data_IF_680258195826
#
_entry.id   IF_680258195826
#
_cell.length_a   1.000
_cell.length_b   1.000
_cell.length_c   1.000
_cell.angle_alpha   90.00
_cell.angle_beta   90.00
_cell.angle_gamma   90.00
#
_symmetry.space_group_name_H-M   'P 1'
#
loop_
_entity.id
_entity.type
_entity.pdbx_description
1 polymer ?
#
# COMPACT_ATOMS: atom_id res chain seq x y z
N UNK A 1 -29.12 -47.64 1.87
CA UNK A 1 -29.88 -48.06 1.05
C UNK A 1 -29.80 -49.49 1.08
N UNK A 2 -31.28 -50.19 1.28
CA UNK A 2 -31.69 -51.15 2.13
C UNK A 2 -32.45 -51.93 0.81
N UNK A 3 -32.48 -53.25 0.26
CA UNK A 3 -32.89 -54.42 -0.48
C UNK A 3 -32.86 -53.44 -2.21
N UNK A 4 -31.68 -52.57 -2.63
CA UNK A 4 -31.86 -52.26 -3.72
C UNK A 4 -32.48 -50.86 -3.98
N UNK A 5 -33.34 -50.37 -2.83
CA UNK A 5 -33.86 -48.97 -3.15
C UNK A 5 -33.52 -47.68 -1.79
N UNK A 6 -33.29 -46.81 -2.22
CA UNK A 6 -32.54 -45.75 -1.17
C UNK A 6 -34.18 -44.85 -0.38
N UNK A 7 -34.05 -45.52 0.82
CA UNK A 7 -35.79 -45.39 1.44
C UNK A 7 -35.13 -44.35 2.45
N UNK A 8 -33.90 -43.02 2.31
CA UNK A 8 -34.00 -42.14 2.95
C UNK A 8 -32.83 -41.31 2.37
N UNK A 9 -32.82 -39.55 2.28
CA UNK A 9 -31.72 -39.15 1.87
C UNK A 9 -31.93 -37.70 2.73
N UNK A 10 -30.75 -37.27 2.97
CA UNK A 10 -30.60 -36.11 4.02
C UNK A 10 -29.47 -36.22 4.57
N UNK A 11 -28.82 -35.02 5.01
CA UNK A 11 -28.04 -34.24 6.30
C UNK A 11 -28.67 -35.57 7.01
N UNK A 12 -27.45 -35.57 8.24
CA UNK A 12 -27.19 -35.99 9.55
C UNK A 12 -28.49 -35.93 10.33
N UNK A 13 -28.36 -34.32 10.81
CA UNK A 13 -29.24 -33.63 11.25
C UNK A 13 -30.36 -33.89 10.61
N UNK A 14 -30.89 -33.55 9.85
CA UNK A 14 -32.00 -33.88 9.22
C UNK A 14 -32.60 -34.86 9.10
N UNK A 15 -32.17 -36.15 9.06
CA UNK A 15 -32.32 -37.49 9.31
C UNK A 15 -32.93 -37.77 10.62
N UNK A 16 -32.04 -37.25 11.52
CA UNK A 16 -32.38 -37.73 13.13
C UNK A 16 -33.53 -36.92 13.63
N UNK A 17 -33.87 -35.80 12.65
CA UNK A 17 -34.99 -34.46 13.05
C UNK A 17 -36.27 -35.27 12.51
N UNK A 18 -36.27 -35.44 11.09
CA UNK A 18 -37.25 -36.27 10.38
C UNK A 18 -37.65 -37.30 11.33
N UNK A 19 -37.25 -38.34 11.45
CA UNK A 19 -37.73 -39.40 12.09
C UNK A 19 -37.64 -39.07 13.68
N UNK A 20 -37.60 -37.99 14.00
CA UNK A 20 -38.02 -37.72 15.57
C UNK A 20 -37.02 -38.66 16.48
N UNK A 21 -36.03 -38.79 16.26
CA UNK A 21 -34.68 -39.50 17.23
C UNK A 21 -34.60 -38.56 18.70
N UNK A 22 -34.34 -39.61 19.43
CA UNK A 22 -34.46 -39.51 20.54
C UNK A 22 -33.28 -39.15 21.13
N UNK A 23 -32.55 -38.10 21.99
CA UNK A 23 -31.44 -38.49 22.96
C UNK A 23 -31.09 -39.34 24.44
N UNK A 24 -30.57 -40.00 24.62
CA UNK A 24 -30.40 -41.12 25.90
C UNK A 24 -29.47 -39.99 27.03
N UNK A 25 -30.56 -39.54 27.95
CA UNK A 25 -29.95 -38.97 28.76
C UNK A 25 -29.81 -40.24 29.90
N UNK A 26 -28.85 -40.16 30.51
CA UNK A 26 -28.29 -41.74 31.39
C UNK A 26 -28.34 -40.53 33.01
N UNK A 27 -28.84 -41.27 33.70
CA UNK A 27 -28.06 -40.51 34.96
C UNK A 27 -28.37 -41.66 35.76
N UNK A 28 -26.52 -41.15 36.92
CA UNK A 28 -26.76 -42.54 37.38
C UNK A 28 -27.34 -42.03 38.89
N UNK A 29 -28.36 -42.52 40.08
CA UNK A 29 -29.01 -42.52 41.05
C UNK A 29 -29.58 -43.61 41.42
N UNK A 30 -29.65 -43.61 43.09
CA UNK A 30 -30.33 -44.67 43.80
C UNK A 30 -31.87 -44.34 43.73
N UNK A 31 -32.43 -42.94 43.73
CA UNK A 31 -33.26 -42.64 43.63
C UNK A 31 -34.14 -41.98 42.70
N UNK A 32 -34.56 -42.40 41.42
CA UNK A 32 -35.01 -42.28 40.45
C UNK A 32 -36.26 -41.45 40.44
N UNK A 33 -37.08 -41.66 41.23
CA UNK A 33 -38.71 -40.71 41.80
C UNK A 33 -37.84 -39.92 41.51
N UNK A 34 -36.95 -39.25 42.22
CA UNK A 34 -37.05 -37.37 42.58
C UNK A 34 -36.48 -36.81 40.91
N UNK A 35 -35.53 -37.70 40.19
CA UNK A 35 -35.03 -36.95 38.88
C UNK A 35 -36.26 -37.13 38.26
N UNK A 36 -37.56 -38.14 37.92
CA UNK A 36 -38.47 -38.14 37.45
C UNK A 36 -39.47 -37.32 37.70
N UNK A 37 -39.08 -36.89 38.32
CA UNK A 37 -40.13 -35.13 38.47
C UNK A 37 -39.57 -34.13 38.11
N UNK A 38 -38.46 -34.15 37.86
CA UNK A 38 -37.57 -32.69 37.54
C UNK A 38 -37.28 -33.13 36.37
N UNK A 39 -37.09 -34.40 35.35
CA UNK A 39 -36.99 -34.22 33.41
C UNK A 39 -38.18 -33.83 33.09
N UNK A 40 -39.72 -34.54 33.64
CA UNK A 40 -41.01 -34.08 33.19
C UNK A 40 -41.45 -33.11 32.96
N UNK A 41 -40.88 -31.83 34.08
CA UNK A 41 -41.08 -30.31 34.12
C UNK A 41 -40.80 -29.51 33.28
N UNK A 42 -39.49 -29.69 32.60
CA UNK A 42 -38.73 -29.07 31.37
C UNK A 42 -38.82 -29.98 30.13
N UNK A 43 -38.84 -30.99 29.90
CA UNK A 43 -39.08 -31.55 29.04
C UNK A 43 -40.26 -32.62 29.19
N UNK A 44 -41.73 -32.05 28.87
CA UNK A 44 -42.79 -32.81 28.90
C UNK A 44 -42.97 -34.39 28.10
N UNK A 45 -42.35 -34.59 26.79
CA UNK A 45 -42.48 -35.76 26.41
C UNK A 45 -41.14 -36.26 26.82
N UNK A 46 -40.27 -36.45 27.49
CA UNK A 46 -39.38 -37.41 28.26
C UNK A 46 -40.24 -38.84 28.23
N UNK A 47 -39.45 -39.94 27.86
CA UNK A 47 -39.87 -41.34 27.72
C UNK A 47 -39.02 -41.56 28.98
N UNK A 48 -39.19 -42.14 30.13
CA UNK A 48 -38.42 -42.72 30.55
C UNK A 48 -38.40 -44.65 30.01
N UNK A 49 -37.06 -44.71 30.38
CA UNK A 49 -36.67 -45.92 29.60
C UNK A 49 -35.84 -47.07 30.65
N UNK A 50 -36.75 -48.01 30.76
CA UNK A 50 -36.40 -48.50 32.14
C UNK A 50 -34.97 -49.88 32.42
N UNK A 51 -34.10 -49.80 31.31
CA UNK A 51 -32.76 -49.90 31.21
C UNK A 51 -32.08 -50.09 32.42
N UNK A 52 -31.89 -50.91 33.65
CA UNK A 52 -31.20 -50.84 34.57
C UNK A 52 -29.98 -51.68 34.30
N UNK A 53 -29.08 -50.64 34.46
CA UNK A 53 -27.63 -51.27 34.52
C UNK A 53 -26.85 -50.97 35.83
N UNK A 54 -26.57 -52.18 36.53
CA UNK A 54 -26.08 -51.87 37.77
C UNK A 54 -24.14 -52.58 37.39
N UNK A 55 -23.80 -51.65 38.30
CA UNK A 55 -22.24 -52.35 38.00
C UNK A 55 -21.80 -52.07 39.44
N UNK A 56 -20.95 -53.32 40.20
CA UNK A 56 -20.97 -53.01 41.68
C UNK A 56 -19.11 -52.63 41.03
N UNK A 57 -19.17 -51.34 41.76
CA UNK A 57 -17.69 -51.01 42.00
C UNK A 57 -17.05 -51.08 43.32
N UNK A 58 -16.14 -51.37 43.94
CA UNK A 58 -15.48 -51.43 45.13
C UNK A 58 -15.93 -50.10 46.37
N UNK A 59 -16.65 -49.75 45.41
CA UNK A 59 -17.22 -48.56 46.29
C UNK A 59 -18.82 -48.30 46.75
N UNK A 60 -19.58 -49.16 45.79
CA UNK A 60 -21.06 -48.84 45.88
C UNK A 60 -21.86 -49.50 44.89
N UNK A 61 -23.00 -49.76 44.78
CA UNK A 61 -23.86 -50.16 43.46
C UNK A 61 -23.93 -48.95 43.25
N UNK A 62 -24.18 -48.69 41.88
CA UNK A 62 -24.47 -47.51 41.04
C UNK A 62 -25.33 -48.24 39.96
N UNK A 63 -26.98 -47.51 39.88
CA UNK A 63 -27.65 -47.45 39.33
C UNK A 63 -28.15 -46.73 38.31
N UNK A 64 -28.08 -46.81 37.05
CA UNK A 64 -27.77 -45.71 36.04
C UNK A 64 -29.03 -45.99 35.03
N UNK A 65 -30.36 -44.95 34.75
CA UNK A 65 -31.21 -44.73 34.26
C UNK A 65 -31.38 -44.12 33.31
N UNK A 66 -32.14 -44.20 32.42
CA UNK A 66 -32.22 -43.88 30.95
C UNK A 66 -33.56 -43.31 30.79
N UNK A 67 -33.61 -41.64 30.28
CA UNK A 67 -34.50 -40.96 29.69
C UNK A 67 -34.43 -41.11 27.99
N UNK A 68 -35.30 -40.86 27.33
CA UNK A 68 -34.96 -40.69 26.14
C UNK A 68 -36.07 -39.15 25.81
N UNK A 69 -35.22 -38.27 25.20
CA UNK A 69 -35.51 -36.90 25.24
C UNK A 69 -35.32 -36.54 23.67
N UNK A 70 -36.76 -35.44 23.32
CA UNK A 70 -36.87 -35.79 21.62
C UNK A 70 -35.79 -34.37 21.57
N UNK A 71 -35.63 -34.38 20.22
CA UNK A 71 -34.85 -33.62 19.75
C UNK A 71 -35.16 -32.82 19.08
N UNK A 72 -36.35 -32.18 19.04
CA UNK A 72 -37.09 -30.83 18.61
C UNK A 72 -37.19 -29.70 20.06
N UNK A 73 -36.53 -30.47 20.96
CA UNK A 73 -36.69 -29.92 22.41
C UNK A 73 -35.16 -29.52 23.18
N UNK A 74 -34.21 -29.38 21.96
CA UNK A 74 -32.76 -29.42 21.97
C UNK A 74 -32.21 -28.15 22.98
N UNK A 75 -33.57 -26.99 22.40
CA UNK A 75 -33.36 -25.41 22.42
C UNK A 75 -33.22 -25.89 24.37
N UNK A 76 -33.80 -26.43 25.12
CA UNK A 76 -34.36 -26.08 26.72
C UNK A 76 -33.48 -27.56 27.25
N UNK A 77 -32.58 -28.02 26.70
CA UNK A 77 -31.82 -29.17 26.91
C UNK A 77 -30.44 -28.26 28.14
N UNK A 78 -30.04 -27.29 27.82
CA UNK A 78 -29.28 -26.05 28.36
C UNK A 78 -29.76 -26.11 29.80
N UNK A 79 -31.51 -25.64 29.84
CA UNK A 79 -31.91 -25.56 30.92
C UNK A 79 -32.10 -26.31 31.97
N UNK A 80 -32.16 -27.59 31.37
CA UNK A 80 -32.45 -29.18 32.15
C UNK A 80 -30.84 -29.04 32.91
N UNK A 81 -30.09 -29.59 32.10
CA UNK A 81 -28.81 -29.34 32.34
C UNK A 81 -28.32 -28.98 33.77
N UNK A 82 -28.66 -27.52 33.57
CA UNK A 82 -28.34 -26.47 34.97
C UNK A 82 -28.82 -26.88 36.06
N UNK A 83 -30.22 -27.75 35.76
CA UNK A 83 -30.92 -27.69 36.95
C UNK A 83 -30.13 -29.42 37.71
N UNK A 84 -30.27 -30.33 36.60
CA UNK A 84 -28.88 -31.24 36.90
C UNK A 84 -28.31 -30.87 37.65
N UNK A 85 -26.99 -30.30 37.12
CA UNK A 85 -25.43 -30.00 37.61
C UNK A 85 -26.15 -29.58 39.39
N UNK A 86 -26.92 -28.69 39.53
CA UNK A 86 -27.42 -28.10 41.04
C UNK A 86 -28.01 -29.46 41.84
N UNK A 87 -28.70 -30.31 41.29
CA UNK A 87 -28.85 -31.39 41.97
C UNK A 87 -27.85 -32.26 42.29
N UNK A 88 -27.01 -32.45 41.59
CA UNK A 88 -25.42 -32.86 41.65
C UNK A 88 -25.03 -33.38 42.71
N UNK A 89 -24.73 -34.27 43.42
CA UNK A 89 -24.29 -34.57 45.03
C UNK A 89 -25.38 -34.89 46.65
N UNK A 90 -26.84 -34.24 45.61
CA UNK A 90 -27.82 -34.25 46.48
C UNK A 90 -28.85 -35.40 45.76
N UNK A 91 -29.02 -35.85 44.91
CA UNK A 91 -30.18 -36.51 44.12
C UNK A 91 -29.58 -37.39 43.63
N UNK A 92 -28.46 -36.95 42.56
CA UNK A 92 -28.08 -37.69 41.39
C UNK A 92 -26.44 -37.75 41.79
N UNK A 93 -25.29 -38.72 40.79
CA UNK A 93 -24.43 -38.93 41.33
C UNK A 93 -23.39 -38.29 40.14
N UNK A 94 -24.33 -38.83 38.59
CA UNK A 94 -23.54 -38.11 37.81
C UNK A 94 -25.22 -38.41 36.64
N UNK A 95 -24.76 -37.77 35.59
CA UNK A 95 -25.49 -37.92 33.93
C UNK A 95 -24.60 -37.34 33.04
N UNK A 96 -24.61 -38.25 32.47
CA UNK A 96 -24.73 -38.27 30.83
C UNK A 96 -25.95 -38.32 29.74
N UNK A 97 -25.48 -37.16 28.58
CA UNK A 97 -26.15 -36.99 27.62
C UNK A 97 -25.66 -37.31 26.03
N UNK A 98 -26.16 -38.47 25.81
CA UNK A 98 -26.13 -39.25 24.25
C UNK A 98 -26.62 -38.91 23.22
N UNK A 99 -26.33 -38.34 22.29
CA UNK A 99 -26.79 -37.73 20.85
C UNK A 99 -27.10 -38.98 20.43
N UNK A 100 -28.70 -39.52 19.16
CA UNK A 100 -28.67 -40.52 18.67
C UNK A 100 -27.46 -40.81 17.69
N UNK A 101 -27.19 -41.98 17.25
CA UNK A 101 -25.93 -42.14 16.26
C UNK A 101 -27.40 -42.47 14.89
N UNK A 102 -26.39 -42.45 13.66
CA UNK A 102 -27.46 -42.44 12.29
C UNK A 102 -27.24 -44.21 12.26
N UNK A 103 -26.69 -45.04 12.84
CA UNK A 103 -26.59 -46.54 13.29
C UNK A 103 -27.54 -46.72 13.80
N UNK A 104 -28.32 -46.21 15.01
CA UNK A 104 -29.56 -46.68 15.72
C UNK A 104 -30.40 -46.75 14.65
N UNK A 105 -30.56 -45.38 13.63
CA UNK A 105 -31.87 -45.06 13.09
C UNK A 105 -31.51 -46.28 12.36
N UNK A 106 -30.46 -46.89 11.10
CA UNK A 106 -29.95 -47.89 10.57
C UNK A 106 -30.91 -49.20 10.91
N UNK A 107 -30.75 -49.31 12.43
CA UNK A 107 -31.29 -50.50 12.55
C UNK A 107 -32.54 -50.73 12.76
N UNK A 108 -32.78 -49.55 13.38
CA UNK A 108 -34.08 -49.09 13.69
C UNK A 108 -35.18 -49.24 12.45
N UNK A 109 -34.97 -49.09 11.56
CA UNK A 109 -35.22 -49.09 9.92
C UNK A 109 -35.38 -50.46 9.66
N UNK A 110 -34.55 -51.26 9.67
CA UNK A 110 -34.05 -52.94 9.58
C UNK A 110 -35.49 -53.42 10.16
N UNK A 111 -35.35 -53.36 11.76
CA UNK A 111 -36.57 -53.84 12.67
C UNK A 111 -37.49 -53.73 12.27
N UNK A 112 -37.90 -52.36 11.64
CA UNK A 112 -39.54 -52.25 11.34
C UNK A 112 -39.94 -53.05 10.06
N UNK A 113 -38.51 -53.91 9.13
CA UNK A 113 -39.07 -54.17 7.98
C UNK A 113 -39.62 -55.66 8.45
N UNK A 114 -38.57 -56.30 8.98
CA UNK A 114 -38.99 -58.06 9.50
C UNK A 114 -40.15 -57.93 10.06
N UNK A 115 -40.81 -57.01 10.77
CA UNK A 115 -41.95 -57.01 11.80
C UNK A 115 -43.41 -56.94 10.52
N UNK A 116 -42.77 -56.04 9.35
CA UNK A 116 -43.83 -55.99 7.98
C UNK A 116 -43.73 -56.42 7.22
N UNK A 117 -42.73 -57.76 7.20
CA UNK A 117 -42.61 -59.12 6.46
C UNK A 117 -43.66 -59.98 7.17
N UNK A 118 -43.71 -60.33 8.19
CA UNK A 118 -44.40 -61.20 9.01
C UNK A 118 -45.47 -61.19 8.78
N UNK A 119 -46.13 -60.25 9.26
CA UNK A 119 -47.36 -59.68 9.42
C UNK A 119 -48.24 -59.32 7.60
N UNK A 120 -48.82 -60.24 7.13
CA UNK A 120 -49.30 -60.69 5.72
C UNK A 120 -50.14 -59.69 5.61
N UNK A 121 -49.37 -57.85 5.10
CA UNK A 121 -50.54 -57.28 4.73
C UNK A 121 -49.49 -56.27 3.64
N UNK A 122 -49.69 -57.02 2.32
CA UNK A 122 -49.14 -56.35 1.01
C UNK A 122 -50.00 -55.56 0.81
N UNK A 123 -50.14 -53.71 1.11
CA UNK A 123 -50.56 -52.66 0.40
C UNK A 123 -50.35 -51.68 0.81
N UNK A 124 -49.34 -51.00 1.25
CA UNK A 124 -49.38 -49.61 0.80
C UNK A 124 -47.67 -49.31 0.53
N UNK A 125 -47.56 -49.25 -0.89
CA UNK A 125 -46.55 -48.69 -1.19
C UNK A 125 -46.42 -46.95 -1.10
N UNK A 126 -45.97 -46.44 -0.19
CA UNK A 126 -46.17 -44.98 0.52
C UNK A 126 -45.05 -45.42 0.65
N UNK A 127 -43.95 -45.14 -0.65
CA UNK A 127 -43.28 -44.35 -0.96
C UNK A 127 -42.51 -42.96 -0.21
N UNK A 128 -42.21 -42.92 0.91
CA UNK A 128 -42.03 -41.72 1.43
C UNK A 128 -41.33 -40.36 0.50
N UNK A 129 -42.34 -39.91 0.06
CA UNK A 129 -42.08 -38.55 -0.66
C UNK A 129 -40.89 -37.62 -0.20
N UNK A 130 -39.65 -37.85 -0.47
CA UNK A 130 -38.60 -37.02 -0.06
C UNK A 130 -39.12 -35.31 0.20
N UNK A 131 -39.27 -34.70 1.12
CA UNK A 131 -39.79 -33.49 1.30
C UNK A 131 -39.03 -32.34 0.35
N UNK A 132 -39.71 -31.89 -0.06
CA UNK A 132 -38.35 -30.80 -1.01
C UNK A 132 -37.75 -29.83 -0.28
N UNK A 133 -36.81 -29.50 -0.54
CA UNK A 133 -35.36 -29.08 0.48
C UNK A 133 -36.20 -27.41 -0.23
N UNK A 134 -36.42 -26.88 0.57
CA UNK A 134 -36.30 -25.47 0.51
C UNK A 134 -35.76 -25.17 -0.08
N UNK A 135 -35.64 -24.61 -1.42
CA UNK A 135 -35.06 -23.48 -2.09
C UNK A 135 -34.28 -22.80 -1.66
N UNK A 136 -33.14 -22.48 -0.91
CA UNK A 136 -32.53 -21.96 -0.34
C UNK A 136 -32.30 -20.53 -1.59
N UNK A 137 -32.26 -19.40 -1.21
CA UNK A 137 -32.08 -18.76 -2.32
C UNK A 137 -30.45 -18.10 -2.09
N UNK A 138 -29.84 -18.10 -3.31
CA UNK A 138 -28.79 -17.97 -3.46
C UNK A 138 -28.33 -16.57 -3.47
N UNK A 139 -27.36 -16.05 -2.67
CA UNK A 139 -27.00 -14.43 -3.17
C UNK A 139 -26.41 -14.33 -4.58
N UNK A 140 -26.72 -13.37 -4.52
CA UNK A 140 -26.48 -12.97 -6.02
C UNK A 140 -24.68 -13.18 -5.91
N UNK A 141 -23.80 -13.52 -6.64
CA UNK A 141 -22.44 -13.53 -7.37
C UNK A 141 -21.98 -11.95 -6.91
N UNK A 142 -22.57 -10.91 -7.24
CA UNK A 142 -21.82 -9.39 -6.91
C UNK A 142 -21.66 -9.64 -5.06
N UNK A 143 -23.03 -9.87 -4.65
CA UNK A 143 -23.21 -10.02 -3.08
C UNK A 143 -22.25 -11.36 -2.55
N UNK A 144 -21.82 -11.94 -2.65
CA UNK A 144 -21.14 -13.22 -2.74
C UNK A 144 -20.19 -12.38 -2.37
N UNK A 145 -19.08 -11.76 -3.56
CA UNK A 145 -18.08 -11.21 -3.86
C UNK A 145 -17.93 -10.32 -2.80
N UNK A 146 -18.74 -9.27 -2.34
CA UNK A 146 -18.34 -8.21 -1.18
C UNK A 146 -18.58 -8.43 0.07
N UNK A 147 -19.54 -9.95 0.09
CA UNK A 147 -19.00 -10.71 1.61
C UNK A 147 -18.26 -11.05 1.56
N UNK A 148 -16.85 -11.77 0.50
CA UNK A 148 -16.00 -12.44 0.87
C UNK A 148 -14.79 -11.45 0.75
N UNK A 149 -15.25 -10.40 0.38
CA UNK A 149 -14.09 -9.07 0.26
C UNK A 149 -14.01 -8.37 1.74
N UNK A 150 -15.34 -8.37 2.55
CA UNK A 150 -15.45 -7.78 3.53
C UNK A 150 -14.81 -8.72 4.47
N UNK A 151 -15.00 -10.02 4.18
CA UNK A 151 -14.66 -10.87 5.39
C UNK A 151 -13.67 -11.09 5.32
N UNK A 152 -12.54 -11.27 4.35
CA UNK A 152 -10.84 -10.78 3.59
C UNK A 152 -10.37 -10.00 4.56
N UNK A 153 -10.72 -8.54 4.40
CA UNK A 153 -10.77 -7.48 4.95
C UNK A 153 -10.47 -7.76 6.58
N UNK A 154 -12.13 -8.24 6.75
CA UNK A 154 -12.00 -8.32 8.31
C UNK A 154 -11.11 -9.20 9.04
N UNK A 155 -10.64 -10.23 8.13
CA UNK A 155 -9.57 -11.79 9.04
C UNK A 155 -7.73 -10.77 8.95
N UNK A 156 -7.85 -10.00 7.78
CA UNK A 156 -6.84 -9.25 7.77
C UNK A 156 -6.34 -8.24 9.06
N UNK A 157 -7.67 -7.60 9.34
CA UNK A 157 -7.67 -6.50 10.23
C UNK A 157 -7.49 -7.27 11.98
N UNK A 158 -7.94 -8.63 11.91
CA UNK A 158 -8.03 -9.02 13.41
C UNK A 158 -6.63 -9.76 13.42
N UNK A 159 -5.46 -9.99 12.52
CA UNK A 159 -4.27 -10.84 12.75
C UNK A 159 -3.26 -9.33 12.89
N UNK A 160 -3.09 -8.66 13.97
CA UNK A 160 -2.39 -7.73 14.62
C UNK A 160 -0.99 -8.10 14.24
N UNK A 161 -0.23 -9.23 13.95
CA UNK A 161 0.75 -9.19 13.61
C UNK A 161 1.38 -9.18 11.79
N UNK A 162 0.06 -9.37 11.29
CA UNK A 162 -0.19 -8.79 9.84
C UNK A 162 0.18 -7.83 9.57
N UNK A 163 -0.62 -7.05 10.20
CA UNK A 163 -1.24 -5.26 10.16
C UNK A 163 0.54 -5.14 10.68
N UNK A 164 0.88 -5.03 11.59
CA UNK A 164 2.47 -4.40 12.06
C UNK A 164 3.66 -4.98 11.07
N UNK A 165 3.50 -5.75 10.13
CA UNK A 165 4.60 -6.52 9.87
C UNK A 165 4.43 -6.37 8.22
N UNK A 166 3.29 -6.63 8.00
CA UNK A 166 3.13 -6.01 6.06
C UNK A 166 2.82 -5.19 6.09
N UNK A 167 2.10 -4.47 6.83
CA UNK A 167 1.35 -2.94 6.51
C UNK A 167 2.54 -1.77 7.18
N UNK A 168 1.81 -1.56 8.92
CA UNK A 168 3.21 -0.58 9.70
C UNK A 168 4.20 -0.46 9.36
N UNK A 169 5.29 -1.49 9.34
CA UNK A 169 6.77 -1.35 9.49
C UNK A 169 7.09 -0.71 7.82
N UNK A 170 6.45 -1.75 7.05
CA UNK A 170 6.75 -1.01 5.53
C UNK A 170 6.54 0.99 5.11
N UNK A 171 4.92 0.95 5.98
CA UNK A 171 4.94 2.40 6.11
C UNK A 171 5.84 3.01 6.88
N UNK A 172 6.49 2.58 7.77
CA UNK A 172 6.90 3.68 8.94
C UNK A 172 7.94 3.65 8.33
N UNK A 173 9.06 2.61 7.45
CA UNK A 173 9.89 2.88 7.10
C UNK A 173 10.04 3.98 6.07
N UNK A 174 9.06 3.86 5.13
CA UNK A 174 9.43 4.84 3.72
C UNK A 174 8.79 6.08 4.54
N UNK A 175 7.89 6.29 5.75
CA UNK A 175 7.82 7.56 5.96
C UNK A 175 8.61 8.01 6.80
N UNK A 176 9.37 7.69 7.08
CA UNK A 176 11.06 7.61 7.54
C UNK A 176 12.04 8.25 6.74
N UNK A 177 12.43 6.77 5.87
CA UNK A 177 13.63 7.24 4.94
C UNK A 177 13.10 8.48 3.62
N UNK A 178 11.96 8.30 3.16
CA UNK A 178 11.55 9.10 1.55
C UNK A 178 11.74 10.91 2.45
N UNK A 179 11.40 11.72 3.66
CA UNK A 179 11.98 12.57 3.73
C UNK A 179 13.51 13.08 3.77
N UNK A 180 14.74 12.10 4.20
CA UNK A 180 15.63 12.02 4.75
C UNK A 180 15.74 12.03 3.04
N UNK A 181 15.71 11.35 2.12
CA UNK A 181 15.97 11.10 0.73
C UNK A 181 15.47 12.62 0.09
N UNK A 182 14.51 13.09 0.50
CA UNK A 182 13.93 14.36 0.13
C UNK A 182 15.07 15.63 0.51
N UNK A 183 15.44 15.83 1.55
CA UNK A 183 16.01 16.91 2.02
C UNK A 183 17.61 16.35 1.97
N UNK A 184 17.92 15.30 1.34
CA UNK A 184 19.32 15.03 0.99
C UNK A 184 19.96 15.36 -0.52
N UNK A 185 18.69 15.37 -1.25
CA UNK A 185 18.65 15.87 -2.73
C UNK A 185 18.36 17.27 -2.54
N UNK A 186 17.53 18.15 -2.20
CA UNK A 186 17.73 19.37 -1.74
C UNK A 186 18.78 19.82 -1.30
N UNK A 187 19.68 19.42 0.12
CA UNK A 187 20.93 20.68 0.26
C UNK A 187 21.63 19.98 -1.08
N UNK A 188 21.79 18.70 -1.45
CA UNK A 188 22.71 18.53 -2.75
C UNK A 188 22.19 19.47 -4.08
N UNK A 189 21.59 20.18 -4.01
CA UNK A 189 21.02 21.19 -4.94
C UNK A 189 21.64 21.22 -6.12
N UNK A 190 20.66 21.20 -7.17
CA UNK A 190 21.24 21.94 -8.38
C UNK A 190 21.42 22.84 -8.29
N UNK A 191 22.50 23.22 -8.45
CA UNK A 191 23.11 24.68 -8.57
C UNK A 191 23.03 25.50 -9.74
N UNK A 192 21.69 26.20 -9.44
CA UNK A 192 21.13 27.05 -10.56
C UNK A 192 22.20 28.42 -10.74
N UNK A 193 22.27 28.36 -11.89
CA UNK A 193 23.05 29.47 -12.31
C UNK A 193 22.31 30.57 -12.59
N UNK A 194 22.14 31.71 -12.23
CA UNK A 194 21.27 33.11 -12.47
C UNK A 194 21.98 33.21 -14.22
N UNK A 195 21.08 33.83 -15.41
CA UNK A 195 21.90 34.41 -15.93
C UNK A 195 22.05 35.74 -15.73
N UNK A 196 23.77 36.27 -15.83
CA UNK A 196 24.24 37.18 -15.69
C UNK A 196 24.63 38.28 -17.17
N UNK A 197 24.67 39.52 -17.28
CA UNK A 197 24.77 39.98 -18.47
C UNK A 197 26.58 40.53 -18.73
N UNK A 198 26.69 40.54 -19.77
CA UNK A 198 28.34 40.36 -20.36
C UNK A 198 27.99 41.81 -21.08
N UNK A 199 28.29 42.63 -20.51
CA UNK A 199 28.15 43.96 -20.48
C UNK A 199 29.54 45.10 -19.98
N UNK A 200 29.77 45.92 -20.75
CA UNK A 200 30.85 47.13 -20.19
C UNK A 200 30.54 47.39 -18.24
N UNK A 201 29.36 47.74 -17.68
CA UNK A 201 28.82 47.39 -16.01
C UNK A 201 29.93 46.09 -15.64
N UNK A 202 30.07 45.29 -16.33
CA UNK A 202 30.91 44.41 -15.07
C UNK A 202 31.72 44.94 -15.04
N UNK A 203 32.54 45.83 -15.67
CA UNK A 203 34.31 45.78 -15.57
C UNK A 203 34.18 48.07 -14.82
N UNK A 204 32.69 48.46 -14.79
CA UNK A 204 32.59 49.79 -14.53
C UNK A 204 33.89 50.28 -13.80
N UNK A 205 34.40 49.63 -13.01
CA UNK A 205 35.46 50.66 -12.12
C UNK A 205 37.16 50.54 -12.54
N UNK A 206 36.85 49.43 -14.09
CA UNK A 206 38.53 49.99 -14.67
C UNK A 206 38.48 51.14 -16.03
N UNK A 207 39.65 50.32 -16.88
CA UNK A 207 39.75 51.65 -18.13
C UNK A 207 39.64 51.15 -19.42
N UNK A 208 39.61 51.70 -20.34
CA UNK A 208 39.18 51.01 -22.00
C UNK A 208 39.84 52.16 -22.74
N UNK A 209 40.22 51.58 -23.60
CA UNK A 209 41.08 52.33 -24.85
C UNK A 209 40.60 52.39 -26.07
N UNK A 210 40.25 53.37 -26.45
CA UNK A 210 40.05 53.54 -27.80
C UNK A 210 41.11 53.87 -28.94
N UNK A 211 41.75 53.45 -29.79
CA UNK A 211 43.10 53.65 -30.48
C UNK A 211 42.72 54.32 -31.39
N UNK A 212 42.36 55.60 -31.95
CA UNK A 212 42.28 56.38 -32.79
C UNK A 212 43.31 56.67 -33.74
N UNK A 213 44.23 56.43 -33.37
CA UNK A 213 45.30 56.53 -34.61
C UNK A 213 45.44 55.45 -35.67
N UNK A 214 44.86 54.00 -35.29
CA UNK A 214 44.60 53.30 -36.01
C UNK A 214 43.48 52.91 -36.17
N UNK A 215 42.47 53.64 -36.17
CA UNK A 215 41.15 53.86 -36.57
C UNK A 215 40.40 55.39 -37.24
N UNK A 216 41.70 55.89 -38.09
CA UNK A 216 41.45 56.90 -39.21
C UNK A 216 40.44 57.29 -39.89
N UNK A 217 39.94 56.05 -40.71
CA UNK A 217 38.65 55.39 -41.13
C UNK A 217 37.39 55.56 -40.55
N UNK A 218 37.45 55.44 -39.65
CA UNK A 218 36.20 55.23 -38.84
C UNK A 218 35.71 56.08 -37.69
N UNK A 219 37.39 57.03 -37.60
CA UNK A 219 36.88 58.20 -36.79
C UNK A 219 36.07 59.24 -36.67
N UNK A 220 35.27 59.65 -37.66
CA UNK A 220 33.84 60.49 -37.90
C UNK A 220 32.50 59.73 -37.70
N UNK A 221 32.89 57.86 -37.76
CA UNK A 221 31.70 57.31 -37.69
C UNK A 221 31.21 57.01 -36.21
N UNK A 222 32.50 56.70 -35.66
CA UNK A 222 32.44 55.91 -34.51
C UNK A 222 33.28 57.15 -33.48
N UNK A 223 32.82 58.07 -33.24
CA UNK A 223 33.26 59.39 -32.57
C UNK A 223 33.28 59.06 -31.26
N UNK A 224 34.86 59.55 -30.43
CA UNK A 224 35.01 59.45 -29.13
C UNK A 224 33.68 59.56 -28.37
N UNK A 225 32.30 60.70 -28.31
CA UNK A 225 31.32 60.89 -27.57
C UNK A 225 30.39 59.64 -27.54
N UNK A 226 30.31 58.75 -29.16
CA UNK A 226 29.40 57.61 -28.93
C UNK A 226 30.05 56.68 -27.84
N UNK A 227 31.53 56.25 -28.15
CA UNK A 227 32.17 55.23 -27.10
C UNK A 227 31.83 55.47 -25.33
N UNK A 228 32.01 57.20 -25.02
CA UNK A 228 31.71 57.71 -23.83
C UNK A 228 30.66 57.49 -23.16
N UNK A 229 29.73 57.37 -24.01
CA UNK A 229 28.07 57.09 -23.93
C UNK A 229 28.27 55.92 -23.53
N UNK A 230 28.36 54.85 -24.06
CA UNK A 230 28.23 53.45 -24.47
C UNK A 230 29.04 52.80 -23.30
N UNK A 231 30.11 53.25 -22.55
CA UNK A 231 30.89 53.17 -21.98
C UNK A 231 30.47 53.36 -19.93
N UNK A 232 30.32 52.85 -19.10
CA UNK A 232 30.38 53.20 -17.16
C UNK A 232 31.39 54.59 -17.03
N UNK A 233 30.76 54.73 -16.78
CA UNK A 233 31.98 56.64 -15.98
C UNK A 233 32.60 55.87 -14.44
N UNK A 234 33.56 56.17 -14.84
CA UNK A 234 34.43 56.37 -13.68
C UNK A 234 34.85 57.33 -12.45
N UNK A 235 33.59 57.53 -11.56
CA UNK A 235 33.07 58.94 -10.73
C UNK A 235 32.82 59.66 -11.89
N UNK A 236 33.56 60.70 -11.43
CA UNK A 236 33.53 61.65 -12.86
C UNK A 236 34.08 62.21 -13.95
N UNK A 237 34.64 60.91 -14.63
CA UNK A 237 35.74 60.89 -15.51
C UNK A 237 35.07 59.82 -16.27
N UNK A 238 35.36 60.13 -17.67
CA UNK A 238 34.81 59.09 -18.44
C UNK A 238 35.88 57.66 -17.92
N UNK A 239 35.76 56.26 -18.36
CA UNK A 239 36.46 55.24 -18.06
C UNK A 239 37.32 54.75 -19.79
N UNK A 240 37.29 55.87 -20.35
CA UNK A 240 38.11 55.58 -21.77
C UNK A 240 39.23 56.34 -21.78
N UNK A 241 40.25 55.62 -22.20
CA UNK A 241 41.78 56.33 -22.75
C UNK A 241 41.77 56.50 -24.22
N UNK A 242 42.97 57.40 -24.90
CA UNK A 242 42.78 57.22 -26.08
C UNK A 242 43.87 57.04 -26.26
N UNK A 243 44.98 56.15 -26.36
CA UNK A 243 46.48 55.33 -26.28
C UNK A 243 46.36 55.08 -27.51
N UNK A 244 47.29 54.82 -28.47
CA UNK A 244 47.75 54.05 -29.62
C UNK A 244 48.08 52.36 -29.17
N UNK A 245 48.68 51.29 -30.14
CA UNK A 245 48.81 50.50 -29.51
C UNK A 245 50.13 50.39 -28.95
N UNK A 246 50.82 51.21 -29.52
CA UNK A 246 52.08 51.25 -29.46
C UNK A 246 52.28 51.73 -27.73
N UNK A 247 51.52 52.62 -27.37
CA UNK A 247 51.58 53.42 -25.80
C UNK A 247 50.91 52.75 -24.89
N UNK A 248 50.19 51.55 -25.80
CA UNK A 248 49.34 50.86 -24.16
C UNK A 248 49.90 49.82 -24.08
N UNK A 249 51.03 49.20 -25.07
CA UNK A 249 52.52 48.12 -25.13
C UNK A 249 53.48 48.63 -23.74
N UNK A 250 53.76 49.80 -24.00
CA UNK A 250 54.03 50.58 -22.72
C UNK A 250 53.45 50.65 -21.28
N UNK A 251 52.67 51.16 -21.44
CA UNK A 251 52.17 51.63 -20.22
C UNK A 251 51.06 50.01 -19.36
N UNK A 252 50.86 49.47 -20.27
CA UNK A 252 50.72 47.70 -20.24
C UNK A 252 51.80 46.92 -18.85
N UNK A 253 52.65 46.82 -19.47
CA UNK A 253 54.15 46.70 -18.44
C UNK A 253 54.35 47.61 -17.42
N UNK A 254 53.52 48.66 -16.84
CA UNK A 254 53.62 49.16 -15.63
C UNK A 254 52.26 49.29 -14.88
N UNK A 255 51.03 49.04 -15.17
CA UNK A 255 49.99 48.69 -14.66
C UNK A 255 49.92 47.17 -13.40
N UNK A 256 50.31 47.78 -12.83
CA UNK A 256 50.33 46.66 -11.66
C UNK A 256 49.43 46.66 -10.65
N UNK A 257 48.66 47.36 -10.65
CA UNK A 257 47.05 47.93 -9.46
C UNK A 257 46.05 48.43 -10.62
N UNK A 258 45.14 48.21 -9.59
CA UNK A 258 43.52 49.05 -10.75
C UNK A 258 44.18 50.05 -10.08
N UNK A 259 42.93 50.89 -11.59
CA UNK A 259 42.42 50.38 -12.58
C UNK A 259 43.22 49.31 -13.73
N UNK A 260 42.52 48.52 -14.15
CA UNK A 260 43.08 47.55 -15.14
C UNK A 260 42.35 48.20 -16.34
N UNK A 261 43.44 47.87 -17.47
CA UNK A 261 43.00 48.01 -18.75
C UNK A 261 41.60 46.88 -19.22
N UNK A 262 40.65 47.08 -19.28
CA UNK A 262 39.89 46.17 -20.10
C UNK A 262 39.75 45.12 -21.25
N UNK A 263 39.91 46.72 -22.45
CA UNK A 263 40.39 46.14 -23.88
C UNK A 263 40.75 47.45 -24.62
N UNK A 264 41.54 47.38 -25.30
CA UNK A 264 41.89 48.27 -26.49
C UNK A 264 41.46 48.04 -27.70
N UNK A 265 40.60 48.74 -28.39
CA UNK A 265 40.06 48.56 -29.83
C UNK A 265 40.82 49.59 -30.32
N UNK A 266 40.87 49.22 -32.06
CA UNK A 266 41.35 50.05 -33.15
C UNK A 266 40.36 49.26 -34.09
N UNK A 267 39.43 50.04 -35.32
CA UNK A 267 39.08 49.21 -36.24
C UNK A 267 39.76 50.22 -37.85
N UNK A 268 38.72 49.51 -38.78
CA UNK A 268 38.88 50.22 -40.00
C UNK A 268 37.50 49.57 -40.70
N UNK A 269 37.02 50.43 -41.59
CA UNK A 269 36.25 50.45 -42.62
C UNK A 269 36.66 50.18 -44.13
N UNK A 270 36.34 48.45 -44.07
CA UNK A 270 36.82 48.43 -45.96
C UNK A 270 35.56 47.44 -46.35
N UNK A 271 35.31 48.11 -47.65
CA UNK A 271 34.10 47.36 -48.63
C UNK A 271 32.99 47.20 -47.79
N UNK A 272 32.81 48.21 -47.04
CA UNK A 272 31.14 48.19 -45.79
C UNK A 272 31.30 47.53 -44.85
N UNK A 273 32.38 46.34 -44.30
CA UNK A 273 32.27 45.96 -43.01
C UNK A 273 33.69 46.65 -42.51
N UNK A 274 32.84 45.99 -40.99
CA UNK A 274 33.79 46.87 -39.79
C UNK A 274 34.73 45.74 -39.65
N UNK A 275 36.25 45.69 -39.62
CA UNK A 275 37.48 44.97 -39.35
C UNK A 275 37.66 45.78 -37.97
N UNK A 276 37.72 45.32 -36.80
CA UNK A 276 38.36 45.46 -35.39
C UNK A 276 39.23 44.55 -34.79
N UNK A 277 40.58 45.15 -34.70
CA UNK A 277 41.56 44.87 -33.61
C UNK A 277 41.46 44.72 -32.22
N UNK A 278 41.06 44.01 -31.40
CA UNK A 278 40.97 43.90 -29.97
C UNK A 278 42.03 43.48 -29.20
N UNK A 279 42.71 44.33 -28.37
CA UNK A 279 43.66 43.63 -27.76
C UNK A 279 42.51 43.91 -26.37
N UNK A 280 42.32 42.34 -25.57
CA UNK A 280 42.31 42.54 -24.58
C UNK A 280 42.94 41.77 -23.21
N UNK A 281 42.74 41.98 -22.09
CA UNK A 281 42.90 41.82 -20.52
C UNK A 281 42.70 40.19 -20.78
N UNK A 282 43.52 39.05 -21.05
CA UNK A 282 43.66 37.80 -20.79
C UNK A 282 43.18 36.76 -19.26
N UNK A 283 43.44 38.05 -18.33
CA UNK A 283 43.43 37.62 -16.95
C UNK A 283 41.88 37.76 -16.41
N UNK A 284 41.67 38.85 -16.98
CA UNK A 284 39.73 39.33 -16.62
C UNK A 284 38.73 38.66 -17.77
N UNK A 285 37.58 37.94 -16.70
CA UNK A 285 36.90 36.72 -17.59
C UNK A 285 35.80 37.65 -17.93
N UNK A 286 35.20 36.96 -19.23
CA UNK A 286 34.53 37.40 -20.22
C UNK A 286 34.54 39.47 -20.36
N UNK A 287 35.97 39.44 -20.47
CA UNK A 287 35.98 40.87 -21.20
C UNK A 287 35.80 40.71 -22.51
N UNK A 288 36.48 39.74 -23.68
CA UNK A 288 35.94 39.77 -24.76
C UNK A 288 34.31 40.07 -25.35
N UNK A 289 33.65 38.60 -24.79
CA UNK A 289 32.00 39.42 -24.53
C UNK A 289 32.00 40.20 -24.52
N UNK A 290 31.99 41.37 -23.72
CA UNK A 290 31.60 42.68 -22.73
C UNK A 290 31.98 44.06 -23.93
N UNK A 291 33.30 43.81 -24.11
CA UNK A 291 33.66 44.71 -25.55
C UNK A 291 32.64 44.42 -26.58
N UNK A 292 32.53 43.00 -27.12
CA UNK A 292 31.88 42.82 -28.09
C UNK A 292 30.23 43.51 -27.99
N UNK A 293 29.88 43.22 -26.88
CA UNK A 293 28.44 43.62 -27.01
C UNK A 293 28.31 45.38 -26.41
N UNK A 294 29.42 45.94 -26.11
CA UNK A 294 29.89 47.35 -26.20
C UNK A 294 30.17 47.91 -27.73
N UNK A 295 30.81 47.23 -28.43
CA UNK A 295 30.84 47.81 -30.04
C UNK A 295 29.64 47.63 -30.57
N UNK A 296 28.73 46.70 -30.24
CA UNK A 296 27.75 46.24 -31.15
C UNK A 296 27.08 47.68 -31.08
N UNK A 297 26.96 48.06 -29.45
CA UNK A 297 25.99 49.42 -28.93
C UNK A 297 26.59 50.06 -29.60
N UNK A 298 27.89 50.53 -29.68
CA UNK A 298 28.39 51.79 -30.21
C UNK A 298 28.04 51.56 -31.53
N UNK A 299 28.32 50.54 -32.59
CA UNK A 299 27.80 50.80 -33.97
C UNK A 299 26.28 51.39 -34.27
N UNK A 300 25.34 50.59 -33.23
CA UNK A 300 24.02 51.04 -33.22
C UNK A 300 23.71 52.33 -32.63
N UNK A 301 24.52 53.43 -31.70
CA UNK A 301 24.45 54.38 -31.37
C UNK A 301 25.09 55.10 -32.51
N UNK A 302 26.41 54.59 -33.28
CA UNK A 302 26.77 55.45 -34.74
C UNK A 302 25.68 55.61 -35.57
N UNK A 303 24.36 54.86 -36.07
CA UNK A 303 23.55 54.83 -37.03
C UNK A 303 22.74 55.00 -36.15
N UNK A 304 22.25 55.99 -35.16
CA UNK A 304 21.15 56.56 -34.65
C UNK A 304 19.76 55.81 -34.73
N UNK A 305 20.46 54.02 -34.06
CA UNK A 305 19.00 53.34 -33.50
C UNK A 305 18.86 53.05 -32.08
N UNK A 306 18.03 53.69 -31.44
CA UNK A 306 17.62 53.54 -30.04
C UNK A 306 17.52 52.80 -28.92
N UNK A 307 17.84 51.57 -30.38
CA UNK A 307 17.67 49.97 -29.61
C UNK A 307 19.03 49.58 -28.82
N UNK A 308 18.92 48.85 -27.72
CA UNK A 308 20.39 48.12 -27.46
C UNK A 308 20.57 46.54 -27.36
N UNK A 309 21.53 46.11 -27.68
CA UNK A 309 21.92 44.41 -27.61
C UNK A 309 22.23 44.32 -26.49
N UNK A 310 21.81 43.22 -25.68
CA UNK A 310 22.02 42.76 -24.35
C UNK A 310 22.63 41.11 -24.99
N UNK A 311 24.18 41.52 -24.40
CA UNK A 311 24.34 39.57 -24.08
C UNK A 311 24.46 39.24 -22.88
N UNK A 312 24.11 38.07 -22.63
CA UNK A 312 23.76 37.05 -21.08
C UNK A 312 24.21 35.54 -21.08
N UNK A 313 25.54 35.40 -20.14
CA UNK A 313 25.51 34.04 -20.00
C UNK A 313 24.57 33.32 -19.47
N UNK A 314 24.40 32.42 -19.55
CA UNK A 314 22.73 31.89 -18.48
C UNK A 314 23.57 30.39 -18.56
N UNK A 315 24.41 29.99 -17.50
CA UNK A 315 25.04 28.61 -17.83
C UNK A 315 24.22 27.62 -17.03
N UNK A 316 23.90 26.25 -17.48
CA UNK A 316 23.44 25.32 -17.69
C UNK A 316 23.33 25.01 -15.83
N UNK A 317 22.10 24.57 -15.57
CA UNK A 317 22.04 23.92 -14.03
C UNK A 317 22.78 22.54 -14.00
N UNK A 318 23.75 22.94 -12.96
CA UNK A 318 24.66 21.71 -12.51
C UNK A 318 24.29 20.75 -11.53
N UNK A 319 24.41 19.61 -11.38
CA UNK A 319 24.27 18.38 -10.56
C UNK A 319 25.36 17.50 -10.77
N UNK A 320 25.70 16.87 -9.50
CA UNK A 320 26.69 16.16 -9.13
C UNK A 320 25.68 14.96 -9.62
N UNK A 321 25.81 14.69 -10.69
CA UNK A 321 25.83 13.27 -11.48
C UNK A 321 25.87 11.51 -10.10
N UNK A 322 26.72 11.37 -9.99
CA UNK A 322 27.47 10.19 -8.97
C UNK A 322 26.16 10.68 -7.28
N UNK A 323 26.48 11.93 -7.00
CA UNK A 323 25.64 11.49 -5.60
C UNK A 323 24.11 11.57 -5.75
N UNK A 324 23.96 12.29 -6.69
CA UNK A 324 22.18 12.23 -7.34
C UNK A 324 21.87 10.70 -7.74
N UNK A 325 22.74 10.20 -8.51
CA UNK A 325 22.62 8.60 -9.03
C UNK A 325 22.64 7.77 -7.33
N UNK A 326 23.79 8.05 -6.86
CA UNK A 326 24.29 6.86 -5.42
C UNK A 326 22.76 7.39 -4.41
N UNK A 327 22.27 8.31 -4.42
CA UNK A 327 20.68 8.55 -3.64
C UNK A 327 19.96 7.90 -4.19
N UNK A 328 19.43 7.85 -5.61
CA UNK A 328 18.33 6.92 -6.36
C UNK A 328 18.56 5.82 -5.94
N UNK A 329 19.84 5.36 -6.11
CA UNK A 329 19.88 4.01 -6.02
C UNK A 329 19.51 3.37 -4.53
N UNK A 330 19.74 4.14 -3.56
CA UNK A 330 19.47 3.58 -2.27
C UNK A 330 17.96 3.84 -1.93
N UNK A 331 17.10 4.36 -2.54
CA UNK A 331 15.52 5.26 -2.43
C UNK A 331 14.73 4.15 -3.05
N UNK A 332 15.52 3.45 -4.15
CA UNK A 332 14.92 2.37 -5.09
C UNK A 332 15.15 1.35 -4.44
N UNK A 333 16.17 0.71 -3.40
CA UNK A 333 16.65 -0.31 -2.70
C UNK A 333 15.69 -0.19 -1.59
N UNK A 334 15.15 0.75 -0.70
CA UNK A 334 14.33 1.26 0.15
C UNK A 334 13.05 0.98 0.09
N UNK A 335 12.57 1.10 -1.46
CA UNK A 335 11.20 0.51 -1.69
C UNK A 335 10.92 -0.65 -2.28
N UNK A 336 11.84 -1.02 -3.00
CA UNK A 336 11.92 -2.81 -3.42
C UNK A 336 11.79 -3.39 -1.99
N UNK A 337 12.84 -3.33 -1.16
CA UNK A 337 12.44 -3.87 0.03
C UNK A 337 10.64 -3.82 0.82
N UNK A 338 10.80 -2.59 0.69
CA UNK A 338 9.37 -2.34 1.44
C UNK A 338 8.32 -3.29 1.03
N UNK A 339 8.44 -3.31 -0.59
CA UNK A 339 7.09 -4.45 -1.20
C UNK A 339 7.51 -5.72 -1.08
N UNK A 340 9.03 -6.50 -1.22
CA UNK A 340 9.14 -7.42 -1.22
C UNK A 340 9.07 -7.92 0.08
N UNK A 341 9.27 -7.34 1.46
CA UNK A 341 8.83 -7.22 2.71
C UNK A 341 7.87 -8.03 2.75
N UNK A 342 6.59 -6.81 2.12
CA UNK A 342 4.96 -6.96 2.49
C UNK A 342 4.44 -8.27 2.04
N UNK A 343 5.05 -8.85 0.50
CA UNK A 343 4.86 -9.78 -0.24
C UNK A 343 5.30 -10.96 0.48
N UNK A 344 6.22 -11.00 1.63
CA UNK A 344 6.80 -12.45 1.80
C UNK A 344 5.82 -13.61 3.50
N UNK A 345 5.38 -12.08 3.76
CA UNK A 345 3.95 -11.73 4.80
C UNK A 345 2.57 -12.77 3.88
N UNK A 346 2.49 -12.84 2.76
CA UNK A 346 1.40 -12.78 2.11
C UNK A 346 0.93 -14.62 2.34
N UNK A 347 2.24 -14.98 2.02
CA UNK A 347 2.32 -16.95 2.29
C UNK A 347 1.91 -16.89 3.89
N UNK A 348 2.31 -16.45 5.17
CA UNK A 348 1.83 -16.74 6.39
C UNK A 348 0.29 -16.55 6.41
N UNK A 349 -0.31 -15.60 5.91
CA UNK A 349 -1.89 -15.85 5.65
C UNK A 349 -2.67 -16.73 5.38
N UNK A 350 -2.18 -17.34 4.27
CA UNK A 350 -2.58 -18.42 3.98
C UNK A 350 -2.39 -19.50 4.55
N UNK A 351 -1.33 -19.45 4.76
CA UNK A 351 -1.44 -20.81 6.19
C UNK A 351 -2.44 -20.66 7.10
N UNK A 352 -2.38 -19.35 7.76
CA UNK A 352 -3.05 -18.93 8.31
C UNK A 352 -4.34 -19.02 8.36
N UNK A 353 -4.88 -19.12 7.08
CA UNK A 353 -6.49 -19.62 6.45
C UNK A 353 -6.44 -20.71 6.65
N UNK A 354 -5.94 -22.07 6.16
CA UNK A 354 -6.14 -22.74 6.02
C UNK A 354 -6.05 -23.70 6.87
N UNK A 355 -5.42 -23.13 8.36
CA UNK A 355 -5.56 -23.60 10.21
C UNK A 355 -6.74 -23.38 10.39
N UNK A 356 -7.03 -22.30 10.07
CA UNK A 356 -8.98 -21.31 10.53
C UNK A 356 -10.13 -22.25 9.83
N UNK A 357 -9.19 -23.32 8.97
CA UNK A 357 -10.18 -23.94 8.40
C UNK A 357 -10.99 -22.87 7.19
N UNK A 358 -10.91 -21.85 7.13
CA UNK A 358 -12.35 -20.75 6.79
C UNK A 358 -12.89 -20.79 5.14
N UNK A 359 -12.26 -21.96 4.22
CA UNK A 359 -13.03 -22.63 3.33
C UNK A 359 -14.29 -23.56 4.20
N UNK A 360 -14.19 -24.00 4.77
CA UNK A 360 -15.17 -24.59 5.54
C UNK A 360 -16.40 -23.48 5.88
N UNK A 361 -15.50 -22.44 6.81
CA UNK A 361 -17.00 -22.02 7.50
C UNK A 361 -17.32 -21.26 6.01
N UNK A 362 -16.58 -20.69 5.30
CA UNK A 362 -17.87 -20.27 3.85
C UNK A 362 -18.78 -21.13 3.31
N UNK A 363 -18.14 -22.42 2.87
CA UNK A 363 -19.19 -23.04 2.46
C UNK A 363 -20.16 -23.96 3.53
N UNK A 364 -20.08 -23.26 5.07
CA UNK A 364 -21.32 -23.53 6.06
C UNK A 364 -21.94 -22.42 5.97
N UNK A 365 -21.85 -21.03 5.64
CA UNK A 365 -22.30 -20.01 5.20
C UNK A 365 -23.19 -19.90 3.72
N UNK A 366 -23.06 -21.17 3.08
CA UNK A 366 -23.59 -21.67 1.72
C UNK A 366 -23.45 -21.04 0.38
N UNK A 367 -21.40 -21.01 1.19
CA UNK A 367 -21.14 -19.99 -0.35
C UNK A 367 -20.23 -22.05 -0.87
N UNK A 368 -20.77 -22.14 -1.84
CA UNK A 368 -20.42 -23.39 -2.40
C UNK A 368 -19.07 -22.96 -3.48
N UNK A 369 -18.33 -24.31 -3.37
CA UNK A 369 -17.63 -24.50 -4.40
C UNK A 369 -18.44 -24.51 -5.79
N UNK A 370 -18.08 -23.24 -6.49
CA UNK A 370 -18.57 -23.83 -8.43
C UNK A 370 -17.15 -25.23 -8.62
N UNK A 371 -17.53 -26.35 -9.03
CA UNK A 371 -17.12 -27.26 -9.82
C UNK A 371 -16.76 -26.64 -11.33
#
# INVERSE_FOLDING_TARGET
MNKGSIRCLGSSVYLKSHFQMKYSLEVETNNPQNVNRIIPHYIPEAVYFNDKTSVDEERGTITTHTWKLPIHMSSRFSSLMKQLDLEKGNSLSNFSLNAPLLEELFVGLEREMEEKEDNNDCNNNNVLEIPEIDKIKRPGIFNTAVRLARYRIRTYIRNKTYILMAIIVPIGILSFFLPLFKRNLEEQGFTNFESRELSSDLYKNQRWNYDLKHSESIKDTLTRQIFEQELPKRGNSASLDFYSAEEMESIGQSVYQEPYYVSSISGEQVDNYYHFTVYYNDSMPHVLPATFNTLSNVILASNQVNDTIHTSSHPFNYFNMLYVGNLKFYAVLVVSFCISFSLSFFGLNVVSERVMKLLKQLQLNGIANRS
#
